data_IF_481381400910
#
_entry.id   IF_481381400910
#
_cell.length_a   1.000
_cell.length_b   1.000
_cell.length_c   1.000
_cell.angle_alpha   90.00
_cell.angle_beta   90.00
_cell.angle_gamma   90.00
#
_symmetry.space_group_name_H-M   'P 1'
#
loop_
_entity.id
_entity.type
_entity.pdbx_description
1 polymer ?
#
# COMPACT_ATOMS: atom_id res chain seq x y z
N UNK A 1 -0.03 19.81 9.57
CA UNK A 1 -0.82 20.16 8.24
C UNK A 1 -0.48 19.93 6.61
N UNK A 2 0.69 19.13 6.38
CA UNK A 2 1.01 19.02 4.97
C UNK A 2 1.30 17.23 5.38
N UNK A 3 2.09 16.97 6.26
CA UNK A 3 2.40 15.82 6.66
C UNK A 3 1.41 14.81 7.00
N UNK A 4 -0.03 15.01 7.89
CA UNK A 4 -0.72 14.43 8.21
C UNK A 4 -1.48 14.49 6.84
N UNK A 5 -1.52 15.11 6.56
CA UNK A 5 -2.65 14.42 4.46
C UNK A 5 -2.00 13.70 3.65
N UNK A 6 -0.86 13.93 3.66
CA UNK A 6 0.33 13.07 3.29
C UNK A 6 0.15 11.71 3.75
N UNK A 7 0.12 11.34 4.95
CA UNK A 7 -0.16 9.76 5.80
C UNK A 7 -1.34 9.18 5.11
N UNK A 8 -2.26 10.70 5.52
CA UNK A 8 -3.75 9.60 4.92
C UNK A 8 -3.83 9.25 3.94
N UNK A 9 -3.28 10.27 2.76
CA UNK A 9 -3.23 9.37 1.61
C UNK A 9 -2.50 8.25 1.58
N UNK A 10 -1.32 8.22 2.23
CA UNK A 10 -0.63 6.76 1.63
C UNK A 10 -1.21 5.74 2.54
N UNK A 11 -2.12 6.26 3.62
CA UNK A 11 -2.93 4.39 4.51
C UNK A 11 -4.11 4.53 3.50
N UNK A 12 -4.47 5.44 2.66
CA UNK A 12 -5.88 5.33 1.76
C UNK A 12 -5.14 4.21 0.49
N UNK A 13 -3.79 4.62 0.07
CA UNK A 13 -3.53 3.94 -0.78
C UNK A 13 -2.81 2.74 -0.58
N UNK A 14 -2.76 2.46 0.75
CA UNK A 14 -2.24 1.36 1.36
C UNK A 14 -2.96 0.20 1.54
N UNK A 15 -4.48 0.72 1.76
CA UNK A 15 -5.82 0.09 1.84
C UNK A 15 -6.33 -0.70 0.58
N UNK A 16 -6.22 0.38 -0.34
CA UNK A 16 -6.59 -0.03 -1.70
C UNK A 16 -6.10 -1.17 -2.52
N UNK A 17 -4.27 -1.19 -2.47
CA UNK A 17 -3.38 -1.95 -2.39
C UNK A 17 -3.37 -3.38 -2.12
N UNK A 18 -4.08 -3.53 -0.83
CA UNK A 18 -4.92 -4.42 0.33
C UNK A 18 -5.72 -5.22 -0.41
N UNK A 19 -6.82 -4.03 -0.82
CA UNK A 19 -7.98 -5.31 -1.27
C UNK A 19 -7.78 -5.17 -3.10
N UNK A 20 -6.66 -4.82 -3.67
CA UNK A 20 -6.47 -5.26 -5.29
C UNK A 20 -6.01 -6.28 -4.86
N UNK A 21 -4.91 -6.63 -4.10
CA UNK A 21 -4.23 -8.13 -3.94
C UNK A 21 -5.38 -9.37 -3.16
N UNK A 22 -6.46 -8.98 -2.30
CA UNK A 22 -7.09 -9.89 -2.75
C UNK A 22 -8.00 -10.02 -3.43
N UNK A 23 -8.53 -9.28 -3.98
CA UNK A 23 -9.27 -9.09 -5.66
C UNK A 23 -8.39 -10.22 -6.57
N UNK A 24 -7.19 -9.66 -6.54
CA UNK A 24 -6.78 -10.47 -7.69
C UNK A 24 -6.13 -11.92 -7.10
N UNK A 25 -6.23 -12.40 -6.02
CA UNK A 25 -5.77 -13.47 -5.34
C UNK A 25 -6.90 -13.99 -5.35
N UNK A 26 -8.38 -13.77 -4.87
CA UNK A 26 -9.26 -14.16 -5.26
C UNK A 26 -9.97 -14.92 -6.59
N UNK A 27 -9.66 -14.36 -8.08
CA UNK A 27 -9.84 -14.48 -8.86
C UNK A 27 -8.80 -15.79 -9.72
N UNK A 28 -9.86 -16.83 -10.22
CA UNK A 28 -9.00 -18.37 -10.53
C UNK A 28 -8.35 -17.64 -12.36
N UNK A 29 -6.87 -17.89 -12.08
CA UNK A 29 -6.31 -16.92 -12.99
C UNK A 29 -5.34 -15.89 -12.89
N UNK A 30 -4.96 -15.42 -11.33
CA UNK A 30 -4.61 -14.64 -10.72
C UNK A 30 -3.21 -14.71 -11.53
N UNK A 31 -2.70 -13.32 -11.77
CA UNK A 31 -1.51 -13.49 -12.42
C UNK A 31 -0.46 -12.39 -11.12
N UNK A 32 0.50 -14.18 -10.70
CA UNK A 32 1.46 -14.09 -9.66
C UNK A 32 2.46 -12.91 -9.84
N UNK A 33 2.62 -12.55 -11.18
CA UNK A 33 3.60 -11.42 -11.63
C UNK A 33 2.84 -9.84 -11.20
N UNK A 34 1.98 -10.04 -10.75
CA UNK A 34 0.93 -9.00 -10.67
C UNK A 34 0.66 -8.63 -9.31
N UNK A 35 0.37 -10.06 -8.62
CA UNK A 35 0.48 -9.74 -7.53
C UNK A 35 1.85 -9.63 -6.56
N UNK A 36 2.60 -10.36 -7.04
CA UNK A 36 4.23 -9.93 -6.44
C UNK A 36 4.11 -8.43 -6.85
N UNK A 37 4.11 -7.71 -8.06
CA UNK A 37 4.12 -6.10 -7.84
C UNK A 37 3.10 -5.14 -7.19
N UNK A 38 1.98 -5.40 -7.14
CA UNK A 38 1.58 -5.16 -6.14
C UNK A 38 2.25 -5.11 -4.47
N UNK A 39 2.36 -6.43 -3.99
CA UNK A 39 2.80 -6.63 -2.62
C UNK A 39 4.19 -6.33 -3.13
N UNK A 40 4.82 -5.73 -3.26
CA UNK A 40 6.36 -4.88 -3.60
C UNK A 40 5.96 -3.13 -3.66
N UNK A 41 4.63 -3.08 -4.28
CA UNK A 41 3.90 -1.04 -3.69
C UNK A 41 3.54 -1.40 -2.56
N UNK A 42 3.13 -2.18 -1.91
CA UNK A 42 2.45 -2.31 -0.73
C UNK A 42 3.57 -2.21 0.45
N UNK A 43 4.36 -2.60 0.22
CA UNK A 43 6.02 -2.77 1.16
C UNK A 43 6.58 -1.63 1.11
N UNK A 44 6.99 -0.87 0.01
CA UNK A 44 7.04 0.60 -0.36
C UNK A 44 6.22 1.38 0.19
N UNK A 45 5.01 1.77 -0.05
CA UNK A 45 3.79 2.65 1.37
C UNK A 45 4.02 2.12 2.43
N UNK A 46 4.50 0.83 2.85
CA UNK A 46 4.66 0.93 4.28
C UNK A 46 5.71 1.57 4.85
N UNK A 47 6.64 1.21 4.49
CA UNK A 47 8.03 1.72 4.32
C UNK A 47 7.61 3.61 4.64
N UNK A 48 7.05 4.13 3.83
CA UNK A 48 6.77 5.66 3.48
C UNK A 48 6.22 6.08 4.59
N UNK A 49 5.48 5.45 5.38
CA UNK A 49 4.11 5.93 6.32
C UNK A 49 4.86 5.55 7.42
N UNK A 50 6.06 4.65 7.96
CA UNK A 50 6.65 4.16 8.76
C UNK A 50 7.76 5.78 8.47
N UNK A 51 8.35 6.05 7.78
CA UNK A 51 9.16 6.68 8.07
C UNK A 51 8.99 8.27 8.40
N UNK A 52 7.23 8.48 7.59
CA UNK A 52 6.81 9.68 7.75
C UNK A 52 6.35 9.67 9.62
N UNK A 53 5.84 8.58 10.06
CA UNK A 53 5.46 8.14 11.60
C UNK A 53 6.45 8.73 12.24
N UNK A 54 7.50 8.10 11.86
CA UNK A 54 8.75 8.24 12.51
C UNK A 54 9.19 9.96 12.56
N UNK A 55 9.16 10.64 11.63
CA UNK A 55 9.84 12.00 11.11
C UNK A 55 8.37 12.86 12.12
N UNK A 56 7.07 12.55 12.62
CA UNK A 56 6.23 13.30 13.09
C UNK A 56 6.69 13.06 14.48
N UNK A 57 7.13 12.32 15.11
CA UNK A 57 7.61 12.59 16.60
C UNK A 57 9.07 12.89 17.04
#
# INVERSE_FOLDING_TARGET
MQFEAHLVELQRKHRTLDQLIEEEMAHPGADDLRIGELKRKKLRIKEEIAKLDGMLH
#
